data_IF_055145954526
#
_entry.id   IF_055145954526
#
_cell.length_a   1.000
_cell.length_b   1.000
_cell.length_c   1.000
_cell.angle_alpha   90.00
_cell.angle_beta   90.00
_cell.angle_gamma   90.00
#
_symmetry.space_group_name_H-M   'P 1'
#
loop_
_entity.id
_entity.type
_entity.pdbx_description
1 polymer ?
#
# COMPACT_ATOMS: atom_id res chain seq x y z
N UNK A 1 -12.72 14.69 -24.11
CA UNK A 1 -12.67 13.68 -23.52
C UNK A 1 -12.05 13.12 -22.37
N UNK A 2 -11.90 13.99 -21.20
CA UNK A 2 -11.81 13.96 -19.63
C UNK A 2 -13.03 13.41 -18.79
N UNK A 3 -14.12 14.36 -19.47
CA UNK A 3 -15.09 13.89 -18.49
C UNK A 3 -16.16 12.50 -18.37
N UNK A 4 -15.78 11.42 -19.56
CA UNK A 4 -15.81 10.05 -19.27
C UNK A 4 -14.92 9.00 -18.36
N UNK A 5 -13.74 10.08 -18.00
CA UNK A 5 -12.96 8.92 -17.33
C UNK A 5 -13.40 9.26 -15.84
N UNK A 6 -13.14 10.51 -15.29
CA UNK A 6 -13.77 11.13 -13.95
C UNK A 6 -14.72 10.11 -13.21
N UNK A 7 -15.60 10.19 -13.72
CA UNK A 7 -17.06 9.80 -13.58
C UNK A 7 -17.26 8.07 -13.20
N UNK A 8 -16.10 7.21 -13.89
CA UNK A 8 -15.95 5.67 -13.85
C UNK A 8 -15.07 5.89 -12.50
N UNK A 9 -14.22 6.28 -12.40
CA UNK A 9 -13.38 6.31 -11.07
C UNK A 9 -14.11 7.10 -9.87
N UNK A 10 -15.02 8.49 -9.92
CA UNK A 10 -15.94 8.79 -8.80
C UNK A 10 -16.70 7.18 -8.57
N UNK A 11 -16.81 6.88 -9.45
CA UNK A 11 -17.88 5.89 -9.10
C UNK A 11 -17.24 4.52 -7.70
N UNK A 12 -15.91 4.17 -8.30
CA UNK A 12 -15.52 2.99 -7.27
C UNK A 12 -15.63 3.23 -5.89
N UNK A 13 -15.27 4.39 -5.37
CA UNK A 13 -15.50 5.09 -3.93
C UNK A 13 -17.01 5.16 -4.02
N UNK A 14 -18.04 6.53 -4.59
CA UNK A 14 -19.07 6.52 -4.38
C UNK A 14 -19.86 5.22 -3.97
N UNK A 15 -19.71 4.33 -5.08
CA UNK A 15 -20.39 2.58 -4.67
C UNK A 15 -19.39 2.07 -3.67
N UNK A 16 -18.20 2.11 -3.03
CA UNK A 16 -18.11 1.61 -1.80
C UNK A 16 -18.54 2.72 -0.52
N UNK A 17 -18.99 3.84 -0.48
CA UNK A 17 -19.70 4.58 0.43
C UNK A 17 -21.26 4.24 0.66
N UNK A 18 -21.92 3.56 -0.73
CA UNK A 18 -23.13 3.23 -0.72
C UNK A 18 -22.78 1.71 0.17
N UNK A 19 -21.94 1.08 -0.06
CA UNK A 19 -21.91 -0.16 0.90
C UNK A 19 -21.45 0.05 2.22
N UNK A 20 -20.57 0.80 3.16
CA UNK A 20 -20.58 1.07 4.35
C UNK A 20 -21.50 2.21 5.20
N UNK A 21 -22.81 2.04 5.43
CA UNK A 21 -23.52 3.02 6.82
C UNK A 21 -22.33 3.64 7.39
N UNK A 22 -20.89 4.14 6.96
CA UNK A 22 -20.20 4.77 8.26
C UNK A 22 -21.17 5.96 8.19
N UNK A 23 -21.49 6.03 9.87
CA UNK A 23 -21.86 7.01 10.50
C UNK A 23 -21.35 8.06 10.45
N UNK A 24 -21.99 9.63 9.75
CA UNK A 24 -21.13 10.84 9.49
C UNK A 24 -20.49 11.60 10.57
N UNK A 25 -20.54 11.02 11.63
CA UNK A 25 -20.45 11.77 13.02
C UNK A 25 -19.81 10.46 13.84
N UNK A 26 -18.49 9.38 12.92
CA UNK A 26 -17.66 8.53 13.29
C UNK A 26 -16.08 9.73 13.74
N UNK A 27 -16.40 9.55 15.38
CA UNK A 27 -14.91 9.97 15.80
C UNK A 27 -13.87 9.06 15.84
N UNK A 28 -13.70 8.34 14.81
CA UNK A 28 -13.03 6.34 15.24
C UNK A 28 -13.11 6.12 13.85
N UNK A 29 -12.32 5.51 13.62
CA UNK A 29 -11.98 4.64 12.51
C UNK A 29 -12.86 3.57 13.18
N UNK A 30 -13.73 2.58 12.47
CA UNK A 30 -14.25 1.16 12.85
C UNK A 30 -13.67 0.18 12.27
N UNK A 31 -13.49 -1.03 12.74
CA UNK A 31 -13.53 -2.30 12.12
C UNK A 31 -14.72 -2.47 11.52
N UNK A 32 -14.91 -3.06 10.18
CA UNK A 32 -15.91 -4.21 9.83
C UNK A 32 -16.91 -4.93 10.07
N UNK A 33 -18.04 -4.59 9.98
CA UNK A 33 -19.29 -5.30 11.02
C UNK A 33 -19.51 -7.12 10.67
N UNK A 34 -18.63 -6.78 9.36
CA UNK A 34 -19.09 -7.84 7.93
C UNK A 34 -17.66 -8.88 8.52
N UNK A 35 -17.95 -10.14 8.26
CA UNK A 35 -16.24 -11.24 7.89
C UNK A 35 -15.53 -10.69 6.63
N UNK A 36 -14.73 -10.95 6.64
CA UNK A 36 -13.67 -10.62 5.53
C UNK A 36 -13.92 -11.67 3.87
N UNK A 37 -14.58 -12.95 4.20
CA UNK A 37 -15.07 -13.34 2.67
C UNK A 37 -16.43 -12.48 2.33
N UNK A 38 -17.22 -12.43 3.14
CA UNK A 38 -18.68 -11.55 2.84
C UNK A 38 -18.39 -9.72 2.36
N UNK A 39 -16.99 -9.44 3.14
CA UNK A 39 -16.63 -8.14 3.14
C UNK A 39 -16.45 -8.14 1.13
N UNK A 40 -15.11 -9.47 1.09
CA UNK A 40 -14.20 -9.92 -0.22
C UNK A 40 -15.31 -10.01 -1.22
N UNK A 41 -16.88 -10.95 -1.15
CA UNK A 41 -17.66 -10.59 -2.24
C UNK A 41 -18.09 -9.10 -2.25
N UNK A 42 -18.51 -8.62 -1.22
CA UNK A 42 -19.23 -7.40 -1.72
C UNK A 42 -18.24 -6.24 -2.42
N UNK A 43 -16.68 -6.45 -2.47
CA UNK A 43 -16.21 -5.43 -2.44
C UNK A 43 -15.54 -5.82 -3.98
N UNK A 44 -15.58 -7.17 -4.86
CA UNK A 44 -15.62 -7.50 -5.52
C UNK A 44 -15.64 -6.15 -6.93
N UNK A 45 -17.37 -6.40 -6.84
CA UNK A 45 -17.46 -5.61 -8.43
C UNK A 45 -16.86 -4.11 -8.50
N UNK A 46 -16.36 -3.63 -7.52
CA UNK A 46 -15.41 -2.32 -7.16
C UNK A 46 -13.82 -2.45 -7.85
N UNK A 47 -13.36 -3.49 -7.02
CA UNK A 47 -11.67 -3.95 -6.50
C UNK A 47 -11.07 -4.69 -7.92
N UNK A 48 -12.10 -5.86 -8.29
CA UNK A 48 -11.64 -6.44 -8.85
C UNK A 48 -13.21 -6.62 -10.48
N UNK A 49 -13.64 -5.23 -11.11
CA UNK A 49 -14.64 -5.99 -11.95
C UNK A 49 -14.51 -6.15 -12.83
N UNK A 50 -15.08 -7.66 -13.97
CA UNK A 50 -15.04 -7.89 -14.80
C UNK A 50 -14.81 -7.10 -15.95
N UNK A 51 -14.25 -7.59 -17.24
CA UNK A 51 -14.03 -6.67 -18.65
C UNK A 51 -13.25 -4.81 -18.24
N UNK A 52 -12.69 -4.78 -17.21
CA UNK A 52 -11.72 -4.25 -17.84
C UNK A 52 -10.67 -3.82 -17.75
N UNK A 53 -10.49 -3.36 -19.22
CA UNK A 53 -9.23 -3.17 -20.01
C UNK A 53 -7.74 -3.29 -18.94
N UNK A 54 -7.01 -4.19 -18.78
CA UNK A 54 -5.77 -4.39 -18.40
C UNK A 54 -4.24 -4.40 -19.18
N UNK A 55 -3.15 -4.02 -18.73
CA UNK A 55 -1.66 -3.97 -19.37
C UNK A 55 -1.86 -4.92 -20.18
N UNK A 56 -1.07 -5.06 -22.11
CA UNK A 56 -1.02 -5.92 -22.67
C UNK A 56 0.12 -6.90 -22.14
N UNK A 57 1.09 -6.11 -21.24
CA UNK A 57 1.63 -7.18 -20.83
C UNK A 57 1.46 -7.66 -19.53
N UNK A 58 0.42 -7.56 -19.01
CA UNK A 58 -0.04 -7.86 -17.60
C UNK A 58 0.48 -9.01 -16.71
N UNK A 59 0.48 -10.42 -17.93
CA UNK A 59 1.74 -11.51 -17.48
C UNK A 59 2.60 -11.44 -17.49
N UNK A 60 3.98 -10.21 -18.45
CA UNK A 60 4.96 -10.21 -17.93
C UNK A 60 4.91 -9.44 -16.37
N UNK A 61 3.88 -8.47 -16.21
CA UNK A 61 4.26 -7.72 -14.88
C UNK A 61 4.14 -9.16 -13.79
N UNK A 62 2.97 -9.57 -13.78
CA UNK A 62 2.32 -11.07 -12.95
C UNK A 62 4.01 -12.15 -12.98
N UNK A 63 4.63 -11.80 -13.77
CA UNK A 63 5.76 -12.96 -13.53
C UNK A 63 7.09 -11.96 -13.13
N UNK A 64 7.35 -10.63 -12.89
CA UNK A 64 8.12 -10.09 -12.13
C UNK A 64 7.03 -9.89 -10.35
N UNK A 65 6.54 -10.02 -10.39
CA UNK A 65 5.84 -10.49 -8.95
C UNK A 65 6.64 -11.66 -8.64
N UNK A 66 6.13 -13.28 -9.32
CA UNK A 66 6.34 -14.18 -8.96
C UNK A 66 8.07 -14.49 -8.88
N UNK A 67 8.84 -13.38 -9.48
CA UNK A 67 10.35 -13.75 -9.87
C UNK A 67 10.94 -12.55 -8.57
N UNK A 68 10.24 -11.93 -7.86
CA UNK A 68 10.44 -10.62 -6.64
C UNK A 68 11.33 -9.38 -8.28
N UNK A 69 11.30 -9.50 -9.12
CA UNK A 69 11.59 -8.68 -9.92
C UNK A 69 11.14 -6.70 -9.40
N UNK A 70 10.74 -6.70 -8.15
CA UNK A 70 10.37 -5.67 -7.48
C UNK A 70 10.48 -4.21 -8.55
N UNK A 71 12.29 -4.17 -8.36
CA UNK A 71 12.60 -3.08 -8.85
C UNK A 71 12.37 -2.57 -10.80
N UNK A 72 12.39 -4.08 -11.27
CA UNK A 72 11.90 -3.70 -12.49
C UNK A 72 10.35 -3.72 -13.11
N UNK A 73 9.73 -3.97 -11.85
CA UNK A 73 8.14 -4.14 -12.06
C UNK A 73 7.66 -2.24 -11.99
N UNK A 74 8.70 -1.33 -10.68
CA UNK A 74 8.54 -0.65 -10.10
C UNK A 74 8.65 0.70 -11.51
N UNK A 75 10.02 0.45 -11.88
CA UNK A 75 10.52 1.11 -13.22
C UNK A 75 9.49 1.40 -14.30
N UNK A 76 8.73 -0.21 -14.66
CA UNK A 76 7.60 -0.28 -15.91
C UNK A 76 6.43 0.23 -15.33
N UNK A 77 6.38 0.44 -13.91
CA UNK A 77 4.98 0.83 -13.61
C UNK A 77 4.87 1.95 -13.59
N UNK A 78 5.72 2.90 -13.04
CA UNK A 78 6.22 4.46 -12.82
C UNK A 78 6.49 5.02 -14.22
N UNK A 79 6.95 4.41 -15.53
CA UNK A 79 7.48 5.24 -16.14
C UNK A 79 6.89 6.26 -16.63
N UNK A 80 7.35 6.92 -17.86
CA UNK A 80 6.20 8.03 -18.59
C UNK A 80 5.28 7.50 -19.34
N UNK A 81 4.01 7.29 -18.91
CA UNK A 81 2.91 6.96 -20.29
C UNK A 81 2.09 7.50 -20.79
N UNK A 82 1.23 7.34 -21.53
CA UNK A 82 0.43 7.42 -21.77
C UNK A 82 -1.50 7.56 -20.87
N UNK A 83 -2.07 8.39 -21.00
CA UNK A 83 -3.04 8.16 -19.60
C UNK A 83 -3.90 6.76 -20.13
N UNK A 84 -4.20 6.03 -21.40
CA UNK A 84 -4.55 4.58 -21.71
C UNK A 84 -4.08 3.87 -21.21
N UNK A 85 -2.73 3.99 -21.61
CA UNK A 85 -1.55 2.39 -20.16
C UNK A 85 -1.49 3.17 -18.86
N UNK A 86 -1.53 4.42 -18.45
CA UNK A 86 -1.88 4.67 -16.92
C UNK A 86 -3.09 4.01 -15.91
N UNK A 87 -4.17 4.23 -16.95
CA UNK A 87 -5.28 3.71 -16.29
C UNK A 87 -5.55 1.88 -16.46
N UNK A 88 -4.81 1.01 -17.43
CA UNK A 88 -4.53 -0.31 -17.31
C UNK A 88 -4.24 -0.52 -16.25
N UNK A 89 -2.94 0.25 -16.44
CA UNK A 89 -1.84 -0.54 -14.96
C UNK A 89 -2.63 -0.02 -14.12
N UNK A 90 -3.38 0.73 -13.40
CA UNK A 90 -4.11 1.01 -12.38
C UNK A 90 -5.43 0.29 -12.36
N UNK A 91 -5.91 -0.56 -13.19
CA UNK A 91 -6.64 -1.89 -13.20
C UNK A 91 -6.47 -2.83 -12.95
N UNK A 92 -4.83 -3.41 -12.98
CA UNK A 92 -4.20 -4.28 -12.96
C UNK A 92 -3.56 -4.21 -11.44
N UNK A 93 -3.47 -3.31 -11.01
CA UNK A 93 -3.03 -2.83 -9.69
C UNK A 93 -3.90 -3.38 -8.56
N UNK A 94 -4.90 -2.44 -9.05
CA UNK A 94 -6.20 -2.75 -8.28
C UNK A 94 -6.63 -4.03 -8.08
N UNK A 95 -6.80 -5.09 -9.28
CA UNK A 95 -6.91 -6.60 -9.26
C UNK A 95 -6.01 -7.21 -8.41
N UNK A 96 -4.72 -6.94 -8.22
CA UNK A 96 -3.64 -7.58 -7.74
C UNK A 96 -3.91 -7.22 -6.27
N UNK A 97 -4.00 -5.79 -6.15
CA UNK A 97 -4.22 -5.84 -4.48
C UNK A 97 -5.38 -6.40 -4.03
N UNK A 98 -6.30 -6.59 -4.43
CA UNK A 98 -7.43 -7.43 -4.54
C UNK A 98 -7.48 -8.95 -3.96
N UNK A 99 -6.43 -9.39 -4.88
CA UNK A 99 -6.01 -11.14 -5.41
C UNK A 99 -4.98 -11.22 -3.80
N UNK A 100 -4.95 -10.32 -2.95
CA UNK A 100 -3.43 -10.28 -2.04
C UNK A 100 -1.85 -10.00 -2.54
N UNK A 101 -1.75 -9.17 -3.56
CA UNK A 101 -0.33 -9.01 -4.35
C UNK A 101 0.56 -7.96 -3.01
N UNK A 102 0.73 -8.01 -2.10
CA UNK A 102 1.05 -7.69 -1.24
C UNK A 102 1.73 -5.98 -1.05
N UNK A 103 2.03 -5.74 0.21
CA UNK A 103 2.75 -4.29 0.27
C UNK A 103 3.81 -3.04 -0.98
N UNK A 104 3.80 -4.33 -1.75
CA UNK A 104 4.39 -3.39 -3.01
C UNK A 104 3.49 -3.01 -4.05
N UNK A 105 2.54 -3.87 -4.03
CA UNK A 105 1.12 -3.21 -5.04
C UNK A 105 0.26 -2.72 -4.86
N UNK A 106 0.15 -2.55 -3.31
CA UNK A 106 -0.37 -1.53 -2.72
C UNK A 106 0.47 -0.33 -2.91
N UNK A 107 1.64 -0.29 -2.81
CA UNK A 107 2.45 1.05 -2.58
C UNK A 107 2.57 1.58 -4.17
N UNK A 108 2.90 0.85 -5.33
CA UNK A 108 2.92 1.11 -6.35
C UNK A 108 1.42 1.72 -6.95
N UNK A 109 0.08 1.32 -6.53
CA UNK A 109 -1.05 1.73 -6.81
C UNK A 109 -1.58 2.89 -5.97
N UNK A 110 -1.08 3.48 -4.92
CA UNK A 110 -1.30 4.66 -3.69
C UNK A 110 -0.38 5.62 -4.82
N UNK A 111 1.01 5.24 -5.56
CA UNK A 111 1.65 6.57 -5.73
C UNK A 111 1.20 6.84 -7.49
N UNK A 112 0.37 5.61 -8.11
CA UNK A 112 0.31 5.86 -9.28
C UNK A 112 -1.33 6.39 -9.45
N UNK A 113 -2.13 6.60 -8.17
CA UNK A 113 -3.15 7.05 -7.98
C UNK A 113 -2.74 8.44 -7.65
N UNK A 114 -2.21 8.92 -6.23
CA UNK A 114 -1.47 10.21 -6.44
C UNK A 114 -1.07 11.07 -7.45
N UNK A 115 -0.13 10.87 -8.12
CA UNK A 115 0.14 11.22 -9.24
C UNK A 115 -0.31 11.51 -10.37
N UNK A 116 -1.50 10.56 -10.47
CA UNK A 116 -2.54 10.86 -11.87
C UNK A 116 -3.77 12.37 -10.63
N UNK A 117 -3.40 12.20 -9.64
CA UNK A 117 -4.83 12.96 -9.04
C UNK A 117 -3.68 14.25 -9.30
N UNK A 118 -2.52 14.57 -9.27
CA UNK A 118 -1.46 16.28 -9.33
C UNK A 118 -1.96 16.32 -10.75
N UNK A 119 -1.83 15.42 -11.86
CA UNK A 119 -2.36 15.88 -13.18
C UNK A 119 -3.51 16.18 -13.36
N UNK A 120 -4.25 16.28 -12.87
CA UNK A 120 -5.91 16.71 -12.72
C UNK A 120 -5.99 17.86 -12.10
N UNK A 121 -7.04 18.30 -13.06
CA UNK A 121 -8.02 19.51 -12.03
C UNK A 121 -8.28 19.14 -10.70
N UNK A 122 -8.42 20.00 -9.35
CA UNK A 122 -8.98 19.65 -8.49
C UNK A 122 -10.63 18.95 -8.56
N UNK A 123 -11.30 19.53 -8.94
CA UNK A 123 -12.42 19.29 -9.02
C UNK A 123 -12.44 17.27 -9.48
N UNK A 124 -11.91 16.56 -10.12
CA UNK A 124 -11.32 15.81 -10.94
C UNK A 124 -10.48 14.96 -10.07
N UNK A 125 -9.90 15.41 -9.36
CA UNK A 125 -8.32 14.73 -8.54
C UNK A 125 -8.73 14.18 -7.08
N UNK A 126 -10.18 14.58 -6.60
CA UNK A 126 -10.54 14.38 -4.77
C UNK A 126 -10.22 13.06 -4.53
N UNK A 127 -11.33 12.59 -5.53
CA UNK A 127 -11.45 11.03 -5.78
C UNK A 127 -10.15 9.87 -5.45
N UNK A 128 -9.28 10.45 -6.34
CA UNK A 128 -8.01 10.03 -6.58
C UNK A 128 -7.28 9.93 -5.18
N UNK A 129 -7.38 11.28 -4.49
CA UNK A 129 -6.09 11.31 -3.34
C UNK A 129 -6.99 10.54 -2.43
N UNK A 130 -8.38 10.60 -1.97
CA UNK A 130 -9.01 9.49 -1.48
C UNK A 130 -8.74 7.94 -1.37
N UNK A 131 -8.63 7.70 -2.61
CA UNK A 131 -8.22 6.57 -2.91
C UNK A 131 -7.04 6.03 -2.39
N UNK A 132 -6.30 7.13 -2.97
CA UNK A 132 -4.60 6.95 -2.79
C UNK A 132 -4.04 7.17 -1.15
N UNK A 133 -4.78 8.16 -0.74
CA UNK A 133 -4.75 7.85 1.07
C UNK A 133 -5.56 6.34 1.91
N UNK A 134 -6.58 5.93 1.27
CA UNK A 134 -7.30 4.76 1.77
C UNK A 134 -6.41 3.71 1.63
N UNK A 135 -5.53 3.47 0.46
CA UNK A 135 -4.24 2.53 0.51
C UNK A 135 -3.05 2.89 1.01
N UNK A 136 -2.58 4.29 1.37
CA UNK A 136 -1.51 4.30 2.02
C UNK A 136 -2.02 3.88 3.20
N UNK A 137 -3.20 4.14 4.04
CA UNK A 137 -3.15 3.64 5.65
C UNK A 137 -3.33 2.19 5.54
N UNK A 138 -3.88 1.40 3.92
CA UNK A 138 -3.71 -0.13 4.65
C UNK A 138 -2.34 -0.68 4.33
N UNK A 139 -1.52 0.36 3.39
CA UNK A 139 -0.12 -0.68 3.55
C UNK A 139 0.41 0.17 5.02
N UNK A 140 0.16 1.03 5.68
CA UNK A 140 0.71 1.14 7.02
C UNK A 140 -0.03 -0.07 7.60
N UNK A 141 -1.34 -0.21 7.76
CA UNK A 141 -1.77 -1.44 8.43
C UNK A 141 -1.27 -2.64 8.14
N UNK A 142 -0.65 -3.30 6.62
CA UNK A 142 0.21 -3.79 6.71
C UNK A 142 1.20 -4.73 7.60
N UNK A 143 1.92 -3.43 7.80
CA UNK A 143 3.32 -2.98 7.87
C UNK A 143 3.19 -4.06 9.77
N UNK A 144 1.78 -3.36 10.48
CA UNK A 144 1.73 -4.17 11.89
C UNK A 144 0.80 -5.57 11.62
N UNK A 145 0.11 -5.51 10.57
CA UNK A 145 -0.45 -7.22 10.52
C UNK A 145 0.00 -8.15 10.03
N UNK A 146 0.75 -8.07 9.02
CA UNK A 146 1.46 -8.95 8.16
C UNK A 146 3.21 -8.43 8.89
N UNK A 147 3.12 -7.53 9.27
CA UNK A 147 5.13 -7.62 10.30
C UNK A 147 5.17 -9.04 10.83
N UNK A 148 4.62 -9.56 12.10
CA UNK A 148 4.56 -10.50 12.12
C UNK A 148 4.78 -12.55 11.58
N UNK A 149 5.31 -11.98 10.10
CA UNK A 149 5.17 -13.23 9.18
C UNK A 149 6.57 -13.04 8.94
N UNK A 150 7.23 -11.72 9.29
CA UNK A 150 8.84 -11.54 8.94
C UNK A 150 9.72 -12.09 10.01
N UNK A 151 10.40 -12.83 9.64
CA UNK A 151 11.47 -13.37 10.84
C UNK A 151 12.37 -12.39 11.48
N UNK A 152 12.80 -11.23 10.45
CA UNK A 152 13.02 -10.03 10.98
C UNK A 152 12.29 -9.01 11.31
N UNK A 153 11.99 -8.42 12.80
CA UNK A 153 11.39 -7.75 13.24
C UNK A 153 11.13 -6.44 12.31
N UNK A 154 12.51 -5.62 12.36
CA UNK A 154 13.58 -4.37 11.69
C UNK A 154 12.89 -4.03 10.35
N UNK A 155 12.77 -5.42 9.50
CA UNK A 155 12.12 -5.09 8.31
C UNK A 155 10.56 -4.74 8.10
N UNK A 156 9.65 -4.81 8.65
CA UNK A 156 8.13 -4.18 8.30
C UNK A 156 8.34 -2.58 9.02
N UNK A 157 9.24 -2.30 10.20
CA UNK A 157 9.20 -1.10 10.50
C UNK A 157 9.96 -0.19 9.70
N UNK A 158 10.93 -0.40 9.17
CA UNK A 158 11.72 0.11 8.01
C UNK A 158 10.50 0.31 6.77
N UNK A 159 9.54 -0.58 6.34
CA UNK A 159 8.66 -0.01 5.64
C UNK A 159 7.70 1.14 5.88
N UNK A 160 7.47 0.66 7.44
CA UNK A 160 6.37 1.74 8.00
C UNK A 160 7.24 3.12 7.53
N UNK A 161 8.41 3.24 8.36
CA UNK A 161 9.51 4.41 8.23
C UNK A 161 9.62 5.12 7.08
N UNK A 162 9.73 4.37 5.39
CA UNK A 162 9.61 4.74 4.48
C UNK A 162 8.36 5.43 4.11
N UNK A 163 7.25 4.28 4.11
CA UNK A 163 6.03 5.07 4.03
C UNK A 163 5.97 6.56 4.53
N UNK A 164 5.81 7.24 5.85
CA UNK A 164 5.90 7.91 6.71
C UNK A 164 6.60 8.97 6.46
N UNK A 165 7.94 8.88 5.70
CA UNK A 165 8.93 9.95 4.99
C UNK A 165 8.76 9.92 3.70
N UNK A 166 8.23 9.16 3.03
CA UNK A 166 8.25 9.25 1.42
C UNK A 166 7.58 9.98 1.01
N UNK A 167 6.05 9.61 1.24
CA UNK A 167 5.02 9.89 1.00
C UNK A 167 4.01 10.61 1.98
N UNK A 168 4.54 12.00 2.75
CA UNK A 168 4.60 12.77 4.08
C UNK A 168 3.33 13.31 2.97
N UNK A 169 3.27 14.17 1.62
CA UNK A 169 2.34 14.74 0.86
C UNK A 169 0.92 14.05 1.30
N UNK A 170 0.74 12.87 1.03
CA UNK A 170 -0.48 12.10 1.22
C UNK A 170 -0.50 12.10 2.76
N UNK A 171 0.04 12.09 3.89
CA UNK A 171 -0.31 12.34 5.12
C UNK A 171 -0.37 13.82 5.51
N UNK A 172 -0.32 14.57 5.23
CA UNK A 172 -0.41 15.85 5.35
C UNK A 172 -1.74 16.81 4.38
N UNK A 173 -1.99 15.90 3.43
CA UNK A 173 -3.37 15.48 2.90
C UNK A 173 -4.52 15.27 3.18
N UNK A 174 -4.27 13.62 4.14
CA UNK A 174 -5.24 13.60 5.36
C UNK A 174 -5.58 14.52 6.85
N UNK A 175 -4.05 14.78 7.02
CA UNK A 175 -4.90 16.18 8.25
C UNK A 175 -5.49 17.19 7.55
N UNK A 176 -5.37 17.64 6.24
CA UNK A 176 -6.00 18.66 5.89
C UNK A 176 -7.51 18.26 6.23
N UNK A 177 -8.02 17.26 5.76
CA UNK A 177 -9.56 16.83 5.55
C UNK A 177 -10.15 16.95 7.06
N UNK A 178 -11.86 17.10 6.85
CA UNK A 178 -12.69 17.48 7.75
C UNK A 178 -12.38 15.58 8.62
N UNK A 179 -12.40 15.38 9.71
CA UNK A 179 -12.14 14.81 10.71
C UNK A 179 -13.20 13.38 10.26
N UNK A 180 -14.56 13.72 9.92
CA UNK A 180 -15.17 12.47 9.65
C UNK A 180 -14.80 11.74 8.01
N UNK A 181 -14.21 12.88 7.29
CA UNK A 181 -13.41 11.90 6.44
C UNK A 181 -12.21 11.46 6.59
N UNK A 182 -11.55 12.05 7.54
CA UNK A 182 -10.37 11.15 7.83
C UNK A 182 -10.39 9.90 8.54
N UNK A 183 -11.79 9.68 9.82
CA UNK A 183 -12.29 8.55 10.15
C UNK A 183 -12.95 7.86 8.99
N UNK A 184 -13.88 8.18 7.77
CA UNK A 184 -14.14 7.26 7.02
C UNK A 184 -13.20 6.61 5.88
N UNK A 185 -12.08 7.37 5.87
CA UNK A 185 -10.94 7.06 4.65
C UNK A 185 -10.20 5.67 5.60
N UNK A 186 -9.82 6.05 6.70
CA UNK A 186 -9.19 4.95 7.72
C UNK A 186 -10.63 3.39 7.74
N UNK A 187 -11.78 3.95 7.95
CA UNK A 187 -12.68 2.43 8.02
C UNK A 187 -12.16 1.79 6.59
N UNK A 188 -12.25 2.42 5.87
CA UNK A 188 -12.24 1.91 4.26
C UNK A 188 -11.16 1.06 4.24
N UNK A 189 -9.60 1.70 4.67
CA UNK A 189 -8.45 0.84 4.69
C UNK A 189 -8.56 -0.46 5.63
N UNK A 190 -9.07 -0.04 6.74
CA UNK A 190 -9.40 -1.37 7.36
C UNK A 190 -10.46 -2.51 6.71
N UNK A 191 -10.74 -2.05 5.97
CA UNK A 191 -11.87 -2.52 5.32
C UNK A 191 -11.59 -3.63 3.81
N UNK A 192 -10.15 -2.94 3.58
CA UNK A 192 -9.59 -3.28 2.57
C UNK A 192 -8.64 -4.77 3.07
N UNK A 193 -7.88 -4.35 4.28
CA UNK A 193 -7.67 -5.32 5.02
C UNK A 193 -8.40 -6.57 5.56
N UNK A 194 -9.44 -6.62 5.87
CA UNK A 194 -10.55 -7.40 6.20
C UNK A 194 -10.76 -8.05 4.89
N UNK A 195 -10.89 -7.57 3.87
CA UNK A 195 -11.21 -8.19 2.51
C UNK A 195 -10.06 -9.10 1.57
N UNK A 196 -9.09 -8.76 2.11
CA UNK A 196 -7.89 -9.24 1.60
C UNK A 196 -6.99 -10.06 2.28
N UNK A 197 -7.60 -10.57 3.56
CA UNK A 197 -6.55 -11.33 4.98
C UNK A 197 -6.08 -12.50 3.98
N UNK A 198 -7.09 -12.92 3.93
CA UNK A 198 -7.48 -14.48 3.91
C UNK A 198 -6.11 -14.60 2.68
N UNK A 199 -6.55 -14.03 1.70
CA UNK A 199 -6.01 -14.10 0.00
C UNK A 199 -4.19 -13.96 0.30
N UNK A 200 -3.97 -13.27 1.29
CA UNK A 200 -2.21 -12.24 1.37
C UNK A 200 -1.38 -13.52 1.76
N UNK A 201 -0.21 -13.42 1.22
CA UNK A 201 0.41 -15.08 1.41
C UNK A 201 1.51 -14.24 2.18
N UNK A 202 3.02 -14.98 1.86
CA UNK A 202 4.01 -14.46 2.60
C UNK A 202 4.65 -12.99 1.30
N UNK A 203 5.16 -12.03 2.08
CA UNK A 203 5.16 -10.24 1.24
C UNK A 203 6.64 -10.86 1.72
N UNK A 204 7.06 -10.70 -0.20
CA UNK A 204 8.75 -10.26 0.18
C UNK A 204 9.45 -9.08 0.30
N UNK A 205 8.69 -8.11 -0.18
CA UNK A 205 8.96 -6.90 0.32
C UNK A 205 8.82 -6.44 1.12
N UNK A 206 7.46 -6.43 2.29
CA UNK A 206 7.15 -6.38 3.32
C UNK A 206 8.33 -6.95 4.39
N UNK A 207 8.91 -7.92 4.23
CA UNK A 207 9.78 -8.85 5.06
C UNK A 207 11.55 -8.67 5.03
N UNK A 208 11.54 -8.10 3.71
CA UNK A 208 12.81 -7.14 3.24
C UNK A 208 13.21 -6.07 3.50
N UNK A 209 14.39 -5.97 3.35
CA UNK A 209 15.11 -4.05 4.22
C UNK A 209 15.35 -4.45 5.34
N UNK A 210 15.58 -5.08 6.35
CA UNK A 210 15.60 -5.00 7.59
C UNK A 210 16.87 -5.62 7.86
N UNK A 211 17.46 -5.14 9.14
CA UNK A 211 18.90 -5.85 9.94
C UNK A 211 19.28 -7.33 9.41
N UNK A 212 18.62 -8.43 8.83
CA UNK A 212 18.99 -9.72 8.29
C UNK A 212 19.39 -9.45 7.00
N UNK A 213 18.66 -8.54 6.21
CA UNK A 213 19.32 -7.86 4.91
C UNK A 213 20.43 -7.48 4.48
N UNK A 214 20.45 -6.17 5.83
CA UNK A 214 21.48 -5.35 5.61
C UNK A 214 22.73 -6.32 5.82
N UNK A 215 22.63 -7.43 6.88
CA UNK A 215 23.89 -8.15 7.32
C UNK A 215 24.24 -9.01 6.87
N UNK A 216 23.26 -9.76 5.73
CA UNK A 216 23.63 -10.34 4.97
C UNK A 216 24.53 -9.91 3.28
N UNK A 217 23.67 -8.56 3.00
CA UNK A 217 24.96 -7.74 2.30
C UNK A 217 25.89 -7.28 2.68
N UNK A 218 26.69 -6.72 3.92
CA UNK A 218 27.64 -6.32 4.43
C UNK A 218 28.22 -7.79 4.07
N UNK A 219 28.21 -8.74 4.46
CA UNK A 219 28.79 -9.97 5.01
C UNK A 219 29.31 -10.51 3.26
N UNK A 220 28.32 -10.88 2.47
CA UNK A 220 28.48 -10.68 1.04
C UNK A 220 29.56 -9.73 0.45
N UNK A 221 29.17 -8.68 0.64
CA UNK A 221 30.12 -7.25 0.09
C UNK A 221 31.45 -6.84 0.27
N UNK A 222 31.83 -7.76 1.70
CA UNK A 222 33.01 -7.81 2.57
C UNK A 222 33.77 -6.37 2.76
N UNK A 223 35.15 -6.26 1.60
CA UNK A 223 35.66 -5.14 2.07
C UNK A 223 35.27 -4.37 0.52
N UNK A 224 34.70 -4.65 -0.50
CA UNK A 224 34.38 -4.45 -1.51
C UNK A 224 33.40 -3.05 -1.22
N UNK A 225 33.95 -1.49 -1.97
CA UNK A 225 33.75 -0.56 -2.17
C UNK A 225 32.14 -0.44 -2.26
N UNK A 226 30.49 -0.19 -1.34
CA UNK A 226 29.39 0.18 -1.67
C UNK A 226 29.16 1.48 -2.34
N UNK A 227 28.09 1.41 -3.15
CA UNK A 227 27.59 1.86 -4.12
C UNK A 227 27.22 3.33 -2.78
N UNK A 228 27.82 4.66 -3.35
CA UNK A 228 27.58 6.34 -2.36
C UNK A 228 25.80 6.11 -3.23
N UNK A 229 24.67 6.37 -3.19
CA UNK A 229 23.80 6.87 -2.75
C UNK A 229 23.85 8.72 -2.88
N UNK A 230 22.25 9.69 -3.57
CA UNK A 230 22.12 10.55 -2.88
C UNK A 230 21.48 10.47 -1.34
N UNK A 231 22.73 11.54 -0.46
CA UNK A 231 21.93 11.96 0.74
C UNK A 231 20.52 12.32 1.03
N UNK A 232 19.96 12.06 2.18
CA UNK A 232 18.61 13.30 2.27
C UNK A 232 18.91 14.10 2.35
N UNK A 233 17.82 15.51 1.34
CA UNK A 233 17.96 16.83 1.56
C UNK A 233 18.63 17.23 2.84
N UNK A 234 19.56 18.19 3.18
CA UNK A 234 19.71 18.83 4.45
C UNK A 234 20.43 17.70 5.41
N UNK A 235 21.07 16.71 5.16
CA UNK A 235 22.01 15.71 5.61
C UNK A 235 23.59 15.82 4.70
N UNK A 236 24.20 16.30 6.33
CA UNK A 236 26.08 16.43 6.21
C UNK A 236 25.86 14.61 6.12
N UNK A 237 26.87 14.15 5.25
CA UNK A 237 27.39 12.48 5.25
C UNK A 237 27.19 12.38 4.00
N UNK A 238 27.93 10.82 3.78
CA UNK A 238 27.90 10.07 2.67
C UNK A 238 27.09 8.87 3.09
N UNK A 239 26.03 9.17 2.54
CA UNK A 239 25.23 7.61 2.27
C UNK A 239 25.42 6.67 1.41
N UNK A 240 25.82 5.38 1.93
CA UNK A 240 25.80 4.03 0.93
C UNK A 240 24.68 3.25 0.85
N UNK A 241 24.54 2.57 0.02
CA UNK A 241 23.37 1.37 -0.40
C UNK A 241 24.05 0.25 0.09
N UNK A 242 23.96 -0.89 0.47
CA UNK A 242 24.23 -2.18 0.63
C UNK A 242 23.14 -2.99 -0.29
N UNK A 243 23.73 -3.43 -1.35
CA UNK A 243 23.16 -4.59 -1.66
C UNK A 243 23.17 -5.85 -1.06
N UNK A 244 21.74 -6.63 -1.46
CA UNK A 244 21.43 -7.65 -0.92
C UNK A 244 22.53 -8.96 -1.54
N UNK A 245 22.45 -10.05 -1.04
CA UNK A 245 23.44 -10.82 -2.57
C UNK A 245 22.23 -11.33 -3.17
N UNK A 246 22.76 -11.60 -4.38
CA UNK A 246 21.69 -12.01 -5.45
C UNK A 246 20.56 -13.57 -5.11
N UNK A 247 20.93 -14.39 -3.65
CA UNK A 247 20.44 -15.05 -3.93
C UNK A 247 19.44 -14.94 -2.15
N UNK A 248 19.93 -13.90 -1.62
CA UNK A 248 18.81 -13.05 -0.47
C UNK A 248 17.07 -13.69 -0.78
N UNK A 249 16.93 -14.59 0.18
CA UNK A 249 15.53 -14.49 0.53
C UNK A 249 15.15 -14.02 1.55
N UNK A 250 13.93 -13.36 2.15
CA UNK A 250 13.91 -12.72 3.52
C UNK A 250 13.31 -14.19 3.78
N UNK A 251 13.51 -14.56 5.63
CA UNK A 251 12.77 -15.68 6.35
C UNK A 251 11.44 -15.19 6.77
N UNK A 252 10.62 -16.16 6.80
CA UNK A 252 9.01 -15.96 7.37
C UNK A 252 8.84 -17.04 8.54
N UNK A 253 7.98 -16.43 9.67
CA UNK A 253 7.59 -16.98 11.00
C UNK A 253 6.69 -18.23 10.56
N UNK A 254 6.54 -18.96 11.21
CA UNK A 254 5.16 -20.43 10.28
C UNK A 254 4.09 -19.50 11.06
N UNK A 255 3.40 -19.51 9.89
CA UNK A 255 2.02 -19.46 10.50
C UNK A 255 1.21 -19.14 11.66
N UNK A 256 1.66 -20.46 12.15
CA UNK A 256 0.94 -21.01 13.90
C UNK A 256 1.78 -20.09 15.04
N UNK A 257 2.67 -19.30 14.93
CA UNK A 257 3.57 -18.40 15.21
C UNK A 257 3.27 -16.82 15.01
N UNK A 258 2.60 -16.87 13.97
CA UNK A 258 2.30 -15.64 13.33
C UNK A 258 0.79 -15.09 13.77
N UNK A 259 0.10 -15.95 13.04
CA UNK A 259 -1.63 -15.81 13.44
C UNK A 259 -1.59 -15.16 14.66
N UNK A 260 -2.08 -15.50 15.63
CA UNK A 260 -1.96 -15.10 17.29
C UNK A 260 -1.84 -13.39 17.19
N UNK A 261 -0.47 -13.13 16.77
CA UNK A 261 0.26 -11.80 16.88
C UNK A 261 -0.91 -10.94 15.55
N UNK A 262 -0.98 -11.58 14.28
CA UNK A 262 -1.93 -10.84 13.27
C UNK A 262 -3.06 -10.46 14.26
N UNK A 263 -3.70 -11.58 14.60
CA UNK A 263 -5.00 -11.28 14.98
C UNK A 263 -4.93 -10.32 15.80
N UNK A 264 -4.20 -10.22 17.12
CA UNK A 264 -4.12 -8.81 17.63
C UNK A 264 -4.10 -8.07 17.09
N UNK A 265 -2.89 -7.96 16.73
CA UNK A 265 -2.79 -6.42 15.21
C UNK A 265 -3.85 -5.75 14.56
N UNK A 266 -4.72 -7.20 14.19
CA UNK A 266 -6.01 -6.77 13.70
C UNK A 266 -7.02 -5.97 14.23
N UNK A 267 -7.00 -6.69 15.43
CA UNK A 267 -7.92 -5.92 16.43
C UNK A 267 -7.64 -4.52 17.10
N UNK A 268 -6.52 -3.69 16.88
CA UNK A 268 -5.81 -3.03 17.00
C UNK A 268 -5.79 -2.05 16.25
N UNK A 269 -5.59 -2.16 14.93
CA UNK A 269 -5.37 -1.33 13.68
C UNK A 269 -6.39 -0.37 13.88
N UNK A 270 -7.72 -0.08 13.74
CA UNK A 270 -8.44 0.66 13.97
C UNK A 270 -8.14 1.60 14.45
N UNK A 271 -7.80 1.50 16.01
CA UNK A 271 -7.19 2.00 17.12
C UNK A 271 -5.64 2.69 16.98
N UNK A 272 -5.16 2.37 16.37
CA UNK A 272 -3.46 2.46 15.61
C UNK A 272 -4.32 3.85 14.45
N UNK A 273 -5.26 3.65 14.08
CA UNK A 273 -5.67 4.73 12.64
C UNK A 273 -6.39 5.82 13.48
N UNK A 274 -7.15 5.67 14.04
CA UNK A 274 -7.83 6.81 15.05
C UNK A 274 -6.81 7.92 15.39
N UNK A 275 -5.54 7.09 15.91
CA UNK A 275 -4.83 7.90 16.78
C UNK A 275 -3.51 8.47 15.62
N UNK A 276 -3.66 7.81 14.69
CA UNK A 276 -2.86 8.65 13.87
C UNK A 276 -3.12 9.52 12.80
N UNK A 277 -4.77 9.65 12.68
CA UNK A 277 -5.77 10.48 11.82
C UNK A 277 -6.57 11.06 12.91
N UNK A 278 -6.31 11.47 14.80
CA UNK A 278 -6.71 12.18 14.66
C UNK A 278 -5.96 13.78 14.85
N UNK A 279 -6.25 14.93 14.77
CA UNK A 279 -5.90 16.36 15.01
C UNK A 279 -4.91 16.46 15.97
N UNK A 280 -3.78 16.56 15.75
CA UNK A 280 -2.49 16.60 16.47
C UNK A 280 -2.83 17.82 18.16
N UNK A 281 -2.24 16.92 19.63
CA UNK A 281 -2.81 17.76 20.46
C UNK A 281 -2.37 19.40 20.70
N UNK A 282 -3.01 20.44 20.98
CA UNK A 282 -2.64 21.33 20.75
C UNK A 282 -1.18 21.61 21.35
#
# INVERSE_FOLDING_TARGET
MAGKWAARWLMALCAATLIFEVPAAGQTVMAPAQDGATLRARLAPVLDPPGRAMPVDAAALDAMIQRHAFLALGDRLMGGKDMTTIDHDLNWMQARLFQGGGFFVGFAYMRALWQLAGAMPEAQSAGLKQNAAAIYLYDLGLTAVDGPRCADPSAPEHRRDQLLQTDRAILDYLRGLPLADRMRIGTIAVSIEAATASVRGDDYVLCSGGLDQIAAGLKANGKKSLPQVPGAPGRVGKTYAVPPPPDYTPRFVPVAVAAPKQAVARRELPVMLTRLLAPAAP
#
